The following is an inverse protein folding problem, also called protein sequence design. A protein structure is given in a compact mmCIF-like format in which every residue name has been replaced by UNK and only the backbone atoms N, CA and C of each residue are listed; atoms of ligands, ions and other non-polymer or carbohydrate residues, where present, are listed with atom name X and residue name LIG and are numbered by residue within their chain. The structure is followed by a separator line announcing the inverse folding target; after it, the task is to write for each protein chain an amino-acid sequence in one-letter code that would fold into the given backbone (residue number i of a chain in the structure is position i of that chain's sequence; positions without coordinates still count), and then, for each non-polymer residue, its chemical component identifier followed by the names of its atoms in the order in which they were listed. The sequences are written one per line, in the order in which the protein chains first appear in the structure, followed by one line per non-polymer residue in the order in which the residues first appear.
data_IF_964294599808
#
_entry.id   IF_964294599808
#
_cell.length_a   1.000
_cell.length_b   1.000
_cell.length_c   1.000
_cell.angle_alpha   90.00
_cell.angle_beta   90.00
_cell.angle_gamma   90.00
#
_symmetry.space_group_name_H-M   'P 1'
#
loop_
_entity.id
_entity.type
_entity.pdbx_description
1 polymer ?
#
# COMPACT_ATOMS: atom_id res chain seq x y z
N UNK A 1 6.59 -26.51 -23.11
CA UNK A 1 8.17 -26.15 -23.88
C UNK A 1 9.16 -25.33 -22.75
N UNK A 2 10.53 -25.35 -22.62
CA UNK A 2 11.19 -25.20 -21.62
C UNK A 2 11.88 -23.80 -22.44
N UNK A 3 11.41 -22.50 -21.66
CA UNK A 3 12.10 -21.15 -21.55
C UNK A 3 13.19 -20.87 -20.87
N UNK A 4 14.50 -20.87 -21.91
CA UNK A 4 15.80 -20.91 -21.03
C UNK A 4 16.02 -19.40 -20.98
N UNK A 5 16.73 -19.41 -19.72
CA UNK A 5 16.98 -18.07 -19.01
C UNK A 5 18.01 -17.54 -20.24
N UNK A 6 17.80 -16.24 -20.85
CA UNK A 6 19.04 -15.54 -21.28
C UNK A 6 18.36 -14.15 -21.43
N UNK A 7 19.43 -13.49 -20.66
CA UNK A 7 19.02 -12.08 -20.06
C UNK A 7 17.40 -11.19 -20.33
N UNK A 8 17.03 -11.66 -19.05
CA UNK A 8 15.60 -10.96 -18.50
C UNK A 8 15.78 -9.56 -18.10
N UNK A 9 15.88 -8.63 -18.80
CA UNK A 9 16.21 -7.40 -18.13
C UNK A 9 14.74 -6.74 -18.67
N UNK A 10 14.09 -6.97 -17.84
CA UNK A 10 12.12 -5.85 -17.75
C UNK A 10 12.15 -4.83 -18.14
N UNK A 11 12.40 -4.81 -19.65
CA UNK A 11 11.80 -3.19 -19.81
C UNK A 11 10.20 -3.32 -20.12
N UNK A 12 9.80 -2.29 -18.96
CA UNK A 12 8.66 -1.81 -18.85
C UNK A 12 9.21 -0.44 -19.86
N UNK A 13 8.11 -0.95 -20.91
CA UNK A 13 7.96 0.42 -21.86
C UNK A 13 7.12 1.24 -21.81
N UNK A 14 7.44 2.22 -19.91
CA UNK A 14 6.41 3.20 -19.77
C UNK A 14 7.14 4.09 -20.98
N UNK A 15 6.42 5.28 -21.84
CA UNK A 15 6.54 6.27 -22.25
C UNK A 15 8.20 6.82 -22.09
N UNK A 16 8.80 7.10 -22.77
CA UNK A 16 10.50 7.78 -23.14
C UNK A 16 10.02 8.64 -22.18
N UNK A 17 10.98 8.50 -20.89
CA UNK A 17 11.62 9.24 -19.15
C UNK A 17 10.54 8.88 -18.20
N UNK A 18 10.08 7.78 -18.35
CA UNK A 18 9.99 7.13 -16.63
C UNK A 18 11.48 6.72 -15.84
N UNK A 19 11.47 7.16 -14.95
CA UNK A 19 12.70 6.92 -14.10
C UNK A 19 12.56 5.87 -12.96
N UNK A 20 13.56 5.48 -13.73
CA UNK A 20 13.88 3.89 -12.89
C UNK A 20 14.40 3.89 -11.58
N UNK A 21 13.98 2.70 -10.83
CA UNK A 21 14.62 3.03 -8.94
C UNK A 21 15.73 3.06 -9.20
N UNK A 22 16.24 3.98 -8.40
CA UNK A 22 18.24 4.25 -8.51
C UNK A 22 18.20 3.99 -6.65
N UNK A 23 18.74 2.53 -6.43
CA UNK A 23 18.71 2.29 -4.98
C UNK A 23 19.98 3.21 -4.07
N UNK A 24 20.95 3.33 -4.93
CA UNK A 24 22.15 3.93 -4.04
C UNK A 24 21.64 5.66 -4.47
N UNK A 25 20.99 6.32 -4.85
CA UNK A 25 20.28 7.27 -4.82
C UNK A 25 19.36 7.38 -3.77
N UNK A 26 18.45 6.72 -3.48
CA UNK A 26 17.80 6.12 -2.69
C UNK A 26 18.18 6.40 -1.19
N UNK A 27 19.05 5.54 -0.94
CA UNK A 27 20.38 5.45 0.36
C UNK A 27 20.53 6.69 0.69
N UNK A 28 21.49 7.03 -0.43
CA UNK A 28 22.02 8.67 -0.32
C UNK A 28 21.00 9.63 0.58
N UNK A 29 19.95 9.79 -0.36
CA UNK A 29 18.84 10.64 -0.56
C UNK A 29 17.73 10.47 1.26
N UNK A 30 18.01 9.68 1.74
CA UNK A 30 17.64 8.87 2.25
C UNK A 30 18.18 8.65 4.09
N UNK A 31 19.65 8.68 3.78
CA UNK A 31 20.17 8.32 4.73
C UNK A 31 20.05 9.89 6.20
N UNK A 32 19.96 8.59 7.36
CA UNK A 32 19.99 9.75 8.64
C UNK A 32 18.05 9.92 8.89
N UNK A 33 17.43 9.32 7.78
CA UNK A 33 15.77 9.36 7.31
C UNK A 33 15.06 8.50 8.28
N UNK A 34 14.08 8.92 8.58
CA UNK A 34 13.34 7.73 9.35
C UNK A 34 12.15 7.64 8.16
N UNK A 35 11.72 6.32 7.40
CA UNK A 35 10.88 6.38 7.01
C UNK A 35 9.29 5.28 7.50
N UNK A 36 8.52 5.67 6.83
CA UNK A 36 6.98 4.52 7.52
C UNK A 36 6.36 4.02 6.61
N UNK A 37 6.11 2.92 6.26
CA UNK A 37 4.69 2.69 6.15
C UNK A 37 3.37 2.42 7.01
N UNK A 38 2.36 3.08 6.87
CA UNK A 38 1.34 2.46 7.93
C UNK A 38 -0.06 2.04 6.61
N UNK A 39 -0.24 0.88 7.24
CA UNK A 39 -1.37 0.78 6.82
C UNK A 39 -1.88 -0.96 6.95
N UNK A 40 -2.55 -1.52 5.93
CA UNK A 40 -3.21 -2.76 5.70
C UNK A 40 -1.66 -4.23 4.84
N UNK A 41 -2.21 -4.68 4.89
CA UNK A 41 -1.14 -5.75 4.37
C UNK A 41 -0.68 -6.14 3.24
N UNK A 42 -1.41 -4.65 1.80
CA UNK A 42 -1.04 -4.03 1.00
C UNK A 42 0.17 -2.85 0.88
N UNK A 43 0.16 -2.27 2.36
CA UNK A 43 1.28 -1.71 2.95
C UNK A 43 2.45 -2.63 3.17
N UNK A 44 2.35 -3.80 4.00
CA UNK A 44 3.14 -4.69 3.52
C UNK A 44 3.89 -4.90 2.58
N UNK A 45 3.17 -5.59 1.37
CA UNK A 45 3.89 -5.38 0.55
C UNK A 45 4.48 -4.72 -0.52
N UNK A 46 4.22 -3.64 -0.38
CA UNK A 46 4.91 -2.10 -0.58
C UNK A 46 6.15 -2.40 -0.11
N UNK A 47 6.44 -2.04 1.56
CA UNK A 47 7.11 -2.39 2.25
C UNK A 47 7.91 -3.47 1.98
N UNK A 48 7.98 -4.69 1.57
CA UNK A 48 8.92 -5.80 1.28
C UNK A 48 9.34 -5.66 0.20
N UNK A 49 8.87 -5.19 -0.83
CA UNK A 49 9.42 -4.70 -1.93
C UNK A 49 10.54 -3.97 -1.52
N UNK A 50 10.33 -2.78 -1.56
CA UNK A 50 11.05 -1.65 -1.27
C UNK A 50 12.26 -1.96 -0.32
N UNK A 51 12.39 -2.46 0.68
CA UNK A 51 13.39 -3.64 1.22
C UNK A 51 14.18 -4.29 0.53
N UNK A 52 13.52 -5.19 -0.35
CA UNK A 52 14.60 -6.10 -1.53
C UNK A 52 14.94 -5.30 -2.35
N UNK A 53 14.62 -4.10 -2.66
CA UNK A 53 15.31 -3.32 -3.75
C UNK A 53 16.61 -2.22 -2.73
N UNK A 54 16.27 -2.08 -2.11
CA UNK A 54 17.69 -1.73 -1.10
C UNK A 54 18.13 -1.97 -0.73
N UNK A 55 18.68 -3.76 -0.24
CA UNK A 55 18.83 -4.67 -0.03
C UNK A 55 20.10 -5.03 -1.29
N UNK A 56 19.40 -5.41 -2.36
CA UNK A 56 19.92 -5.59 -3.76
C UNK A 56 20.80 -4.69 -4.10
N UNK A 57 20.57 -3.17 -4.13
CA UNK A 57 21.22 -1.72 -4.13
C UNK A 57 22.42 -1.49 -3.12
N UNK A 58 22.71 -2.66 -2.02
CA UNK A 58 23.71 -2.19 -1.42
C UNK A 58 24.00 -3.68 -0.86
N UNK A 59 24.48 -4.77 -1.27
CA UNK A 59 24.68 -6.31 -0.93
C UNK A 59 25.66 -6.55 0.06
N UNK A 60 26.74 -5.50 -0.20
CA UNK A 60 28.41 -6.13 0.73
C UNK A 60 27.53 -5.26 2.18
N UNK A 61 26.80 -4.52 2.09
CA UNK A 61 26.15 -3.43 3.88
C UNK A 61 25.29 -4.66 4.88
N UNK A 62 25.73 -4.58 5.72
CA UNK A 62 24.63 -5.26 6.72
C UNK A 62 23.59 -4.88 7.00
N UNK A 63 22.52 -5.65 6.74
CA UNK A 63 21.22 -5.11 7.29
C UNK A 63 20.35 -5.52 8.74
N UNK A 64 19.61 -5.03 9.50
CA UNK A 64 18.64 -5.66 10.17
C UNK A 64 17.56 -5.62 9.97
N UNK A 65 16.96 -6.90 10.65
CA UNK A 65 15.55 -6.68 10.54
C UNK A 65 15.10 -7.41 11.77
N UNK A 66 13.84 -6.43 12.23
CA UNK A 66 13.39 -6.69 13.32
C UNK A 66 11.88 -6.29 13.60
N UNK A 67 10.94 -7.37 14.28
CA UNK A 67 9.79 -7.24 14.80
C UNK A 67 8.89 -6.95 16.31
N UNK A 68 8.64 -6.01 16.67
CA UNK A 68 7.73 -5.74 18.03
C UNK A 68 6.79 -5.27 17.79
N UNK A 69 5.32 -6.08 17.85
CA UNK A 69 4.03 -6.41 18.15
C UNK A 69 3.74 -6.44 16.83
N UNK A 70 2.93 -4.87 15.97
CA UNK A 70 2.59 -4.46 14.71
C UNK A 70 3.39 -3.82 13.98
N UNK A 71 4.85 -3.31 14.65
CA UNK A 71 5.52 -2.42 14.27
C UNK A 71 6.99 -3.61 13.15
N UNK A 72 6.98 -3.10 12.19
CA UNK A 72 8.33 -4.13 11.39
C UNK A 72 9.46 -2.97 11.51
N UNK A 73 10.72 -2.98 11.51
CA UNK A 73 11.87 -2.69 10.93
C UNK A 73 12.67 -3.16 10.13
N UNK A 74 13.07 -2.63 9.19
CA UNK A 74 13.86 -3.34 8.09
C UNK A 74 15.56 -1.71 8.45
N UNK A 75 16.56 -2.51 8.48
CA UNK A 75 17.79 -0.95 8.66
C UNK A 75 18.82 -1.54 7.55
N UNK A 76 19.36 -0.43 7.04
CA UNK A 76 20.69 -0.81 5.73
C UNK A 76 21.76 0.06 6.03
N UNK A 77 23.01 -0.62 5.43
CA UNK A 77 24.00 0.98 5.50
C UNK A 77 23.98 1.24 7.28
N UNK A 78 24.60 0.22 7.16
CA UNK A 78 24.87 0.16 9.17
C UNK A 78 24.11 0.90 10.02
N UNK A 79 22.89 0.97 9.80
CA UNK A 79 21.33 1.62 10.47
C UNK A 79 21.07 2.98 9.77
N UNK A 80 22.07 3.55 8.88
CA UNK A 80 22.07 4.80 7.86
C UNK A 80 20.43 4.91 7.65
N UNK A 81 19.91 4.05 7.07
CA UNK A 81 18.51 3.96 6.40
C UNK A 81 17.68 3.25 7.23
N UNK A 82 16.45 3.46 7.59
CA UNK A 82 15.46 2.73 8.12
C UNK A 82 14.12 2.80 7.98
N UNK A 83 13.85 1.72 7.09
CA UNK A 83 12.35 1.70 6.78
C UNK A 83 11.41 0.60 7.35
N UNK A 84 10.30 1.16 8.27
CA UNK A 84 9.08 0.97 9.10
C UNK A 84 7.87 0.31 8.77
N UNK A 85 7.27 -0.12 9.30
CA UNK A 85 5.57 -0.86 8.91
C UNK A 85 4.99 -1.35 9.91
N UNK A 86 4.17 0.26 9.84
CA UNK A 86 2.85 0.13 10.89
C UNK A 86 1.77 -0.59 10.97
N UNK A 87 1.58 -1.84 11.27
CA UNK A 87 0.23 -2.37 11.32
C UNK A 87 -1.26 -1.60 11.93
N UNK A 88 -1.47 -0.46 10.86
CA UNK A 88 -2.71 -0.28 11.07
C UNK A 88 -3.99 0.02 10.04
N UNK A 89 -4.65 -1.45 9.46
CA UNK A 89 -5.59 -1.81 8.39
C UNK A 89 -5.98 -0.91 8.03
N UNK A 90 -6.98 -0.04 8.93
CA UNK A 90 -7.89 0.39 9.38
C UNK A 90 -7.55 2.31 9.12
N UNK A 91 -6.26 2.60 10.08
CA UNK A 91 -5.98 3.66 10.03
C UNK A 91 -6.64 4.71 11.51
N UNK A 92 -7.75 3.83 11.64
CA UNK A 92 -8.61 4.54 12.36
C UNK A 92 -8.69 2.91 13.91
N UNK A 93 -8.83 3.50 15.11
CA UNK A 93 -9.02 2.88 16.00
C UNK A 93 -9.30 0.95 15.80
N UNK A 94 -9.29 -0.29 16.51
CA UNK A 94 -9.48 -1.43 16.49
C UNK A 94 -9.82 -1.22 17.76
N UNK A 95 -10.34 -1.91 18.83
CA UNK A 95 -10.24 -1.74 20.05
C UNK A 95 -11.21 -3.13 20.56
N UNK A 96 -10.84 -3.72 21.49
CA UNK A 96 -11.40 -4.99 22.38
C UNK A 96 -12.10 -4.31 23.59
N UNK A 97 -14.07 -4.11 23.29
CA UNK A 97 -14.16 -3.91 24.32
C UNK A 97 -15.16 -4.77 25.02
N UNK A 98 -15.42 -4.58 26.08
CA UNK A 98 -16.54 -5.76 27.20
C UNK A 98 -17.74 -6.28 25.84
N UNK A 99 -18.11 -5.33 24.93
CA UNK A 99 -18.91 -5.89 23.97
C UNK A 99 -18.62 -6.94 22.72
N UNK A 100 -17.23 -6.30 22.20
CA UNK A 100 -15.92 -7.40 21.55
C UNK A 100 -15.66 -6.96 21.17
N UNK A 101 -14.93 -6.88 19.42
CA UNK A 101 -13.87 -5.92 19.08
C UNK A 101 -14.47 -5.00 18.21
N UNK A 102 -14.42 -3.64 18.74
CA UNK A 102 -15.00 -2.20 17.88
C UNK A 102 -14.30 -1.75 17.09
N UNK A 103 -14.79 -1.37 16.25
CA UNK A 103 -13.97 -0.54 14.91
C UNK A 103 -14.76 0.85 15.24
N UNK A 104 -13.69 1.76 15.76
CA UNK A 104 -14.02 3.07 15.95
C UNK A 104 -13.43 3.96 14.72
N UNK A 105 -14.70 4.85 14.31
CA UNK A 105 -14.57 5.57 12.92
C UNK A 105 -13.73 6.72 13.22
N UNK A 106 -14.44 7.08 14.41
CA UNK A 106 -13.76 8.75 14.98
C UNK A 106 -12.48 8.74 15.67
N UNK A 107 -11.63 7.61 15.58
CA UNK A 107 -10.87 7.14 16.93
C UNK A 107 -9.40 7.41 15.98
N UNK A 108 -8.21 7.95 16.49
CA UNK A 108 -6.64 7.52 16.13
C UNK A 108 -6.13 8.08 17.27
N UNK A 109 -6.31 6.90 18.10
CA UNK A 109 -5.05 6.76 19.48
C UNK A 109 -3.35 6.44 19.04
N UNK A 110 -3.52 5.39 18.29
CA UNK A 110 -2.54 4.74 17.78
C UNK A 110 -1.30 6.17 16.61
N UNK A 111 -2.50 7.38 16.08
CA UNK A 111 -1.31 8.04 15.58
C UNK A 111 -0.01 8.69 15.92
N UNK A 112 -0.35 8.84 17.53
CA UNK A 112 1.19 9.03 17.97
C UNK A 112 2.36 8.98 17.47
N UNK A 113 2.07 7.28 17.23
CA UNK A 113 3.24 6.86 16.85
C UNK A 113 3.55 7.27 15.52
N UNK A 114 3.35 7.79 14.88
CA UNK A 114 3.28 7.87 13.26
C UNK A 114 4.22 9.80 12.93
N UNK A 115 4.28 10.29 14.59
CA UNK A 115 5.03 11.56 14.48
C UNK A 115 6.78 11.50 14.24
N UNK A 116 6.88 12.59 14.00
CA UNK A 116 8.50 12.70 13.69
C UNK A 116 8.75 11.50 12.45
N UNK A 117 8.27 11.92 12.27
CA UNK A 117 8.68 10.35 10.51
C UNK A 117 9.44 11.88 9.83
N UNK A 118 10.39 11.38 8.76
CA UNK A 118 10.69 12.14 7.04
C UNK A 118 9.37 12.08 6.08
N UNK A 119 9.25 10.96 6.00
CA UNK A 119 8.11 10.10 5.62
C UNK A 119 7.19 9.43 5.66
N UNK A 120 6.03 9.85 5.62
CA UNK A 120 4.59 8.40 5.94
C UNK A 120 4.50 8.01 4.40
N UNK A 121 4.15 6.53 4.61
CA UNK A 121 3.51 6.11 3.20
C UNK A 121 2.19 5.16 4.07
N UNK A 122 0.85 6.27 3.71
CA UNK A 122 -0.23 5.80 4.27
C UNK A 122 -1.10 4.65 2.91
N UNK A 123 -1.69 3.30 3.86
CA UNK A 123 -2.30 2.36 2.74
C UNK A 123 -3.41 2.21 3.53
N UNK A 124 -5.05 2.06 3.03
CA UNK A 124 -5.98 1.60 3.76
C UNK A 124 -6.88 1.34 2.82
N UNK A 125 -7.72 0.15 2.39
CA UNK A 125 -8.75 -0.58 1.40
C UNK A 125 -9.03 -1.95 1.99
N UNK A 126 -8.03 -3.02 1.59
CA UNK A 126 -8.45 -3.91 1.48
C UNK A 126 -8.87 -4.88 2.40
N UNK A 127 -8.85 -4.70 4.20
CA UNK A 127 -9.51 -5.29 5.12
C UNK A 127 -10.67 -4.69 5.35
N UNK A 128 -11.15 -3.50 4.22
CA UNK A 128 -13.12 -2.32 4.53
C UNK A 128 -13.53 -4.12 4.11
N UNK A 129 -13.39 -4.40 3.13
CA UNK A 129 -14.09 -5.57 1.83
C UNK A 129 -14.33 -6.28 2.88
N UNK A 130 -13.32 -7.27 4.42
CA UNK A 130 -13.75 -8.39 4.73
C UNK A 130 -14.92 -8.04 5.22
N UNK A 131 -15.73 -9.98 5.06
CA UNK A 131 -16.77 -10.45 5.18
C UNK A 131 -16.67 -11.71 6.43
N UNK A 132 -17.68 -12.01 7.11
CA UNK A 132 -17.48 -13.71 7.58
C UNK A 132 -16.25 -13.26 8.91
N UNK A 133 -15.67 -14.76 8.11
CA UNK A 133 -14.86 -14.98 9.83
C UNK A 133 -13.85 -14.06 9.23
N UNK A 134 -13.57 -13.49 8.23
CA UNK A 134 -12.43 -12.45 7.99
C UNK A 134 -12.51 -10.95 9.01
N UNK A 135 -13.80 -11.04 8.88
CA UNK A 135 -14.05 -9.18 9.67
C UNK A 135 -13.37 -9.41 10.94
N UNK A 136 -12.34 -8.42 11.05
CA UNK A 136 -11.78 -8.38 12.26
C UNK A 136 -12.52 -7.31 13.53
N UNK A 137 -13.96 -7.33 13.35
CA UNK A 137 -14.00 -6.17 14.17
C UNK A 137 -15.87 -7.00 14.43
N UNK A 138 -16.24 -6.71 15.45
CA UNK A 138 -17.68 -7.41 16.33
C UNK A 138 -18.85 -5.93 15.55
N UNK A 139 -18.35 -4.83 15.92
CA UNK A 139 -19.06 -3.76 15.88
C UNK A 139 -18.81 -2.37 15.21
N UNK A 140 -18.91 -1.37 14.68
CA UNK A 140 -18.88 -0.10 14.13
C UNK A 140 -19.24 0.79 15.53
N UNK A 141 -18.16 1.80 15.61
CA UNK A 141 -18.90 3.09 15.96
C UNK A 141 -18.41 4.12 15.46
N UNK A 142 -19.39 5.51 16.06
CA UNK A 142 -19.28 6.65 15.39
C UNK A 142 -19.66 7.29 16.43
N UNK A 143 -19.13 8.01 17.29
CA UNK A 143 -19.85 8.81 18.44
C UNK A 143 -20.12 7.93 19.30
N UNK A 144 -21.09 8.40 19.52
CA UNK A 144 -21.88 7.33 20.62
C UNK A 144 -23.04 6.05 20.08
N UNK A 145 -23.03 6.33 18.23
CA UNK A 145 -23.66 5.12 17.72
C UNK A 145 -23.02 4.17 17.61
N UNK A 146 -23.40 2.62 18.08
CA UNK A 146 -22.91 1.45 17.65
C UNK A 146 -23.80 0.65 16.74
N UNK A 147 -23.21 -0.01 15.87
CA UNK A 147 -23.97 -0.67 14.76
C UNK A 147 -23.30 -2.12 14.45
N UNK A 148 -23.51 -3.40 13.97
CA UNK A 148 -22.96 -4.62 14.67
C UNK A 148 -22.22 -4.16 12.99
N UNK A 149 -22.77 -3.55 11.91
CA UNK A 149 -22.56 -3.45 10.58
C UNK A 149 -22.82 -1.73 9.87
N UNK A 150 -22.14 -1.77 8.68
CA UNK A 150 -21.93 -0.53 7.76
C UNK A 150 -21.89 -0.80 6.32
N UNK A 151 -22.78 0.29 5.29
CA UNK A 151 -21.81 -0.13 4.33
C UNK A 151 -20.83 0.56 4.16
N UNK A 152 -19.70 -0.15 3.41
CA UNK A 152 -18.07 -0.76 3.36
C UNK A 152 -17.59 0.99 3.07
N UNK A 153 -18.07 1.53 1.92
CA UNK A 153 -17.62 3.00 1.57
C UNK A 153 -18.17 3.87 2.23
N UNK A 154 -19.39 3.75 3.12
CA UNK A 154 -19.34 4.86 4.26
C UNK A 154 -18.46 4.56 5.33
N UNK A 155 -18.69 4.13 5.78
CA UNK A 155 -17.72 3.24 6.98
C UNK A 155 -15.58 3.61 6.31
N UNK A 156 -15.60 3.63 5.32
CA UNK A 156 -14.09 4.04 4.43
C UNK A 156 -13.99 5.28 4.64
N UNK A 157 -15.35 5.76 4.30
CA UNK A 157 -15.18 7.46 3.44
C UNK A 157 -15.18 8.56 5.52
N UNK A 158 -15.71 7.73 6.17
CA UNK A 158 -15.71 8.09 7.61
C UNK A 158 -14.63 8.07 8.15
N UNK A 159 -13.92 6.74 8.38
CA UNK A 159 -12.23 7.08 8.66
C UNK A 159 -11.05 7.23 7.99
N UNK A 160 -11.50 7.09 7.20
CA UNK A 160 -10.42 8.23 6.17
C UNK A 160 -10.48 9.46 6.33
N UNK A 161 -11.97 10.41 6.63
CA UNK A 161 -11.81 11.60 7.08
C UNK A 161 -11.53 11.35 8.37
N UNK A 162 -11.58 11.14 9.77
CA UNK A 162 -11.43 10.95 10.76
C UNK A 162 -9.26 11.09 10.56
N UNK A 163 -8.80 10.23 9.67
CA UNK A 163 -7.35 9.99 9.47
C UNK A 163 -7.32 11.42 8.49
N UNK A 164 -7.95 12.03 7.61
CA UNK A 164 -6.95 13.36 6.73
C UNK A 164 -7.14 14.44 7.94
N UNK A 165 -8.36 14.34 8.99
CA UNK A 165 -8.00 15.80 10.58
C UNK A 165 -7.10 15.12 11.28
N UNK A 166 -6.85 14.05 11.28
CA UNK A 166 -5.30 13.67 11.96
C UNK A 166 -4.51 14.40 11.53
N UNK A 167 -3.90 14.29 10.41
CA UNK A 167 -2.82 14.70 9.19
C UNK A 167 -2.61 15.90 9.44
N UNK A 168 -4.01 16.66 8.60
CA UNK A 168 -3.75 18.18 9.34
C UNK A 168 -3.52 18.99 10.60
N UNK A 169 -3.78 17.99 11.25
CA UNK A 169 -3.42 18.49 12.62
C UNK A 169 -2.00 18.33 13.40
N UNK A 170 -1.64 17.46 12.75
CA UNK A 170 -0.41 16.80 13.75
C UNK A 170 0.89 16.57 12.29
N UNK A 171 0.54 16.74 10.85
CA UNK A 171 1.74 17.00 10.11
C UNK A 171 2.20 18.43 9.69
N UNK A 172 3.63 18.69 9.81
CA UNK A 172 4.26 19.71 9.32
C UNK A 172 4.78 19.06 7.75
N UNK A 173 4.27 19.76 6.33
CA UNK A 173 4.58 19.90 5.47
C UNK A 173 6.03 20.09 5.09
N UNK A 174 6.26 21.06 5.70
CA UNK A 174 7.54 21.52 5.23
C UNK A 174 8.73 20.44 6.28
N UNK A 175 8.11 19.46 6.80
CA UNK A 175 8.93 18.73 7.28
C UNK A 175 8.96 17.06 7.10
N UNK A 176 7.88 16.40 7.08
CA UNK A 176 6.92 15.55 6.72
C UNK A 176 6.47 15.55 5.55
N UNK A 177 7.53 14.56 4.16
CA UNK A 177 6.49 14.26 3.17
C UNK A 177 5.76 12.96 3.34
N UNK A 178 4.02 13.24 3.13
CA UNK A 178 2.89 12.39 2.92
C UNK A 178 2.95 11.87 1.65
N UNK A 179 2.80 10.79 1.63
CA UNK A 179 2.03 9.95 0.74
C UNK A 179 0.61 8.93 1.02
N UNK A 180 0.25 8.53 0.17
CA UNK A 180 -1.23 7.45 0.06
C UNK A 180 -1.45 6.72 -1.15
N UNK A 181 -0.54 5.42 -0.90
CA UNK A 181 -0.99 4.33 -1.85
C UNK A 181 -2.38 4.52 -2.37
N UNK A 182 -2.34 4.68 -3.20
CA UNK A 182 -4.16 3.94 -4.06
C UNK A 182 -4.14 2.48 -3.79
N UNK A 183 -5.63 2.34 -4.30
CA UNK A 183 -6.16 1.62 -3.90
C UNK A 183 -5.59 0.02 -5.07
N UNK A 184 -5.14 -0.84 -4.12
CA UNK A 184 -4.40 -1.99 -4.76
C UNK A 184 -5.75 -2.69 -4.63
N UNK A 185 -5.81 -3.17 -6.08
CA UNK A 185 -6.88 -4.10 -6.85
C UNK A 185 -7.00 -5.75 -6.46
N UNK A 186 -8.10 -6.43 -6.76
CA UNK A 186 -8.14 -7.83 -6.54
C UNK A 186 -8.51 -8.47 -8.38
N UNK A 187 -8.51 -9.63 -8.09
CA UNK A 187 -8.57 -10.38 -9.29
C UNK A 187 -9.37 -11.54 -8.93
N UNK A 188 -10.26 -11.55 -8.63
CA UNK A 188 -11.39 -12.94 -7.87
C UNK A 188 -12.12 -13.21 -9.05
N UNK A 189 -12.70 -11.90 -9.83
CA UNK A 189 -13.95 -12.12 -10.60
C UNK A 189 -13.38 -12.00 -12.19
N UNK A 190 -13.17 -12.68 -12.82
CA UNK A 190 -12.70 -12.74 -14.09
C UNK A 190 -13.74 -11.81 -15.20
N UNK A 191 -14.74 -11.62 -15.02
CA UNK A 191 -16.08 -11.18 -15.75
C UNK A 191 -15.59 -9.77 -15.60
N UNK A 192 -14.82 -8.90 -14.41
CA UNK A 192 -14.26 -7.77 -14.84
C UNK A 192 -12.98 -7.67 -15.79
N UNK A 193 -12.91 -8.39 -16.51
CA UNK A 193 -11.54 -8.38 -17.25
C UNK A 193 -12.49 -9.02 -18.83
N UNK A 194 -13.42 -9.23 -18.74
CA UNK A 194 -14.26 -10.15 -19.87
C UNK A 194 -13.85 -11.83 -20.03
N UNK A 195 -13.42 -12.67 -18.71
CA UNK A 195 -12.92 -13.53 -19.14
C UNK A 195 -13.89 -14.37 -17.87
N UNK A 196 -15.30 -15.06 -18.48
CA UNK A 196 -15.90 -15.39 -17.38
C UNK A 196 -15.23 -16.49 -16.92
N UNK A 197 -15.99 -16.65 -15.84
CA UNK A 197 -15.34 -17.82 -14.51
C UNK A 197 -13.91 -17.93 -14.39
N UNK A 198 -13.35 -17.01 -14.94
CA UNK A 198 -11.74 -16.48 -14.12
C UNK A 198 -11.39 -16.28 -12.84
N UNK A 199 -10.43 -16.29 -12.32
CA UNK A 199 -9.83 -15.34 -11.63
C UNK A 199 -8.42 -15.11 -11.53
N UNK A 200 -7.54 -14.92 -10.77
CA UNK A 200 -6.08 -14.76 -11.36
C UNK A 200 -5.24 -15.83 -11.14
N UNK A 201 -5.91 -17.53 -11.17
CA UNK A 201 -5.08 -18.99 -11.21
C UNK A 201 -5.27 -18.90 -12.31
N UNK A 202 -3.59 -19.06 -12.76
CA UNK A 202 -3.07 -19.45 -14.26
C UNK A 202 -2.91 -18.46 -15.31
N UNK A 203 -3.29 -16.82 -14.28
CA UNK A 203 -2.81 -15.75 -15.21
C UNK A 203 -1.70 -15.79 -15.43
N UNK A 204 -1.07 -15.07 -17.07
CA UNK A 204 0.78 -15.33 -17.37
C UNK A 204 0.86 -14.32 -17.87
N UNK A 205 -0.14 -13.26 -18.44
CA UNK A 205 0.28 -12.32 -18.58
C UNK A 205 -0.99 -11.01 -18.59
N UNK A 206 -0.33 -9.98 -18.65
CA UNK A 206 -1.50 -8.86 -18.29
C UNK A 206 -2.52 -8.37 -19.27
N UNK A 207 -3.29 -7.85 -18.70
CA UNK A 207 -4.74 -7.51 -19.41
C UNK A 207 -3.68 -6.74 -20.50
N UNK A 208 -4.16 -7.34 -21.85
CA UNK A 208 -3.92 -6.01 -23.09
C UNK A 208 -4.67 -4.93 -23.09
N UNK A 209 -3.68 -3.41 -23.52
CA UNK A 209 -3.76 -2.45 -23.36
C UNK A 209 -3.80 -1.28 -22.28
N UNK A 210 -4.77 -0.15 -22.37
CA UNK A 210 -4.28 0.95 -21.12
C UNK A 210 -5.35 0.54 -20.37
N UNK A 211 -6.69 0.07 -20.35
CA UNK A 211 -7.86 0.26 -19.99
C UNK A 211 -8.33 -0.98 -19.35
N UNK A 212 -8.91 -0.95 -17.69
CA UNK A 212 -9.61 -1.62 -17.40
C UNK A 212 -10.85 -2.02 -17.79
N UNK A 213 -11.58 -3.36 -18.06
CA UNK A 213 -12.61 -3.06 -18.60
C UNK A 213 -14.15 -3.08 -17.33
N UNK A 214 -13.54 -3.49 -16.41
CA UNK A 214 -14.60 -3.34 -14.77
C UNK A 214 -14.44 -1.89 -14.09
N UNK A 215 -13.89 -1.13 -15.42
CA UNK A 215 -13.60 0.37 -14.00
C UNK A 215 -12.67 0.47 -13.04
N UNK A 216 -12.57 1.52 -12.36
CA UNK A 216 -12.53 2.06 -11.02
C UNK A 216 -13.25 1.70 -9.92
N UNK A 217 -12.14 1.22 -8.54
CA UNK A 217 -12.79 0.72 -7.93
C UNK A 217 -13.71 1.89 -7.15
N UNK A 218 -14.80 1.80 -6.72
CA UNK A 218 -15.39 3.26 -5.94
C UNK A 218 -14.74 3.96 -4.96
N UNK A 219 -13.83 3.05 -4.29
CA UNK A 219 -12.41 3.07 -3.50
C UNK A 219 -11.87 4.27 -3.34
N UNK A 220 -11.78 4.03 -5.19
CA UNK A 220 -10.29 5.32 -5.40
C UNK A 220 -11.43 6.67 -5.71
N UNK A 221 -12.34 6.51 -5.76
CA UNK A 221 -12.68 8.25 -5.85
C UNK A 221 -13.25 8.60 -3.93
N UNK A 222 -13.09 7.96 -3.19
CA UNK A 222 -13.25 8.18 -2.04
C UNK A 222 -12.02 8.59 -1.36
N UNK A 223 -10.93 8.35 -1.73
CA UNK A 223 -10.13 8.70 -1.66
C UNK A 223 -9.30 9.93 -2.25
N UNK A 224 -9.71 9.93 -3.23
CA UNK A 224 -9.14 11.03 -4.45
C UNK A 224 -10.07 12.61 -3.88
N UNK A 225 -11.22 12.37 -3.55
CA UNK A 225 -12.66 12.97 -3.00
C UNK A 225 -11.72 13.67 -1.10
N UNK A 226 -11.20 12.68 -0.56
CA UNK A 226 -10.71 12.97 1.05
C UNK A 226 -9.32 14.04 0.95
N UNK A 227 -8.23 13.26 -0.13
CA UNK A 227 -7.32 14.02 -0.15
C UNK A 227 -7.66 15.44 -0.48
N UNK A 228 -8.20 15.58 -1.76
CA UNK A 228 -8.72 17.11 -1.99
C UNK A 228 -8.96 17.82 -1.28
N UNK A 229 -9.62 17.49 -0.04
CA UNK A 229 -10.33 18.68 0.93
C UNK A 229 -9.68 18.99 2.03
N UNK A 230 -8.09 18.11 2.06
CA UNK A 230 -7.42 18.32 3.42
C UNK A 230 -6.62 19.54 2.83
N UNK A 231 -6.11 20.40 4.22
CA UNK A 231 -5.23 21.58 4.22
C UNK A 231 -3.77 20.76 4.19
N UNK A 232 -3.53 20.27 4.44
CA UNK A 232 -1.99 19.89 4.32
C UNK A 232 -1.90 18.24 2.96
N UNK A 233 -0.98 19.04 2.12
CA UNK A 233 -1.36 18.22 0.64
C UNK A 233 -0.21 17.16 1.12
N UNK A 234 -1.51 15.76 0.88
CA UNK A 234 -0.94 14.40 0.19
C UNK A 234 -0.56 13.82 -1.00
N UNK A 235 0.21 13.28 -1.30
CA UNK A 235 0.86 13.35 -2.90
C UNK A 235 -0.04 11.41 -2.61
N UNK A 236 -1.00 11.68 -3.51
CA UNK A 236 -1.39 9.96 -3.95
C UNK A 236 -0.16 9.71 -4.33
N UNK A 237 0.19 8.34 -4.81
CA UNK A 237 0.39 6.99 -5.54
C UNK A 237 -0.64 6.56 -6.16
N UNK A 238 -1.00 6.82 -7.40
CA UNK A 238 -2.04 6.43 -8.24
C UNK A 238 -1.67 4.77 -8.75
N UNK A 239 -1.46 3.97 -8.30
CA UNK A 239 -1.36 2.53 -8.64
C UNK A 239 -3.09 2.10 -8.90
N UNK A 240 -3.95 2.88 -8.61
CA UNK A 240 -4.91 1.87 -8.85
C UNK A 240 -5.06 0.76 -10.35
N UNK A 241 -5.16 2.21 -11.67
CA UNK A 241 -5.35 1.56 -13.19
C UNK A 241 -4.31 0.68 -13.26
N UNK A 242 -3.03 0.80 -13.57
CA UNK A 242 -1.82 0.09 -13.67
C UNK A 242 -1.98 -1.38 -12.95
N UNK A 243 -2.70 -1.21 -11.70
CA UNK A 243 -2.56 -2.68 -11.34
C UNK A 243 -3.36 -3.49 -10.90
N UNK A 244 -4.59 -3.24 -12.02
CA UNK A 244 -6.04 -3.20 -12.65
C UNK A 244 -5.58 -4.19 -13.97
N UNK A 245 -4.82 -4.02 -14.09
CA UNK A 245 -3.82 -4.45 -15.72
C UNK A 245 -3.35 -5.52 -15.33
N UNK A 246 -2.50 -5.95 -14.22
CA UNK A 246 -1.86 -6.99 -13.86
C UNK A 246 -2.36 -7.81 -13.29
N UNK A 247 -3.27 -9.17 -13.91
CA UNK A 247 -4.18 -10.09 -13.09
C UNK A 247 -2.95 -11.40 -13.08
N UNK A 248 -2.09 -11.51 -13.82
CA UNK A 248 -0.82 -12.19 -13.43
C UNK A 248 -0.20 -12.20 -12.52
N UNK A 249 -0.33 -11.02 -11.85
CA UNK A 249 1.31 -10.77 -10.67
C UNK A 249 0.73 -11.06 -9.73
N UNK A 250 -0.59 -11.57 -9.22
CA UNK A 250 -0.86 -12.45 -7.99
C UNK A 250 0.10 -14.12 -7.50
N UNK A 251 0.51 -13.98 -6.27
CA UNK A 251 0.53 -15.42 -6.16
C UNK A 251 -0.35 -16.74 -6.19
N UNK A 252 -1.88 -16.59 -6.06
CA UNK A 252 -2.71 -17.49 -6.50
C UNK A 252 -2.62 -18.55 -5.43
N UNK A 253 -2.43 -19.76 -5.92
CA UNK A 253 -2.38 -20.96 -5.10
C UNK A 253 -0.89 -20.80 -4.57
N UNK A 254 0.02 -20.10 -5.13
CA UNK A 254 1.36 -19.90 -4.05
C UNK A 254 1.36 -19.28 -2.82
N UNK A 255 -0.03 -18.26 -2.46
CA UNK A 255 -0.12 -17.57 -1.97
C UNK A 255 -0.70 -18.22 -0.09
N UNK A 256 -1.44 -17.50 0.44
CA UNK A 256 -2.11 -17.40 1.92
C UNK A 256 -3.52 -18.44 1.27
N UNK A 257 -3.47 -19.59 1.81
CA UNK A 257 -4.96 -20.58 1.36
C UNK A 257 -4.58 -21.60 0.16
N UNK A 258 -3.07 -21.31 -0.60
CA UNK A 258 -3.09 -22.74 -1.34
C UNK A 258 -4.16 -22.80 -2.70
N UNK A 259 -3.97 -24.21 -3.12
CA UNK A 259 -4.73 -24.47 -3.71
C UNK A 259 -6.75 -24.63 -3.85
N UNK A 260 -6.99 -23.77 -2.35
CA UNK A 260 -8.56 -24.07 -2.49
C UNK A 260 -8.94 -22.81 -1.98
N UNK A 261 -7.64 -21.07 -1.83
CA UNK A 261 -7.62 -19.67 -1.20
C UNK A 261 -7.57 -18.92 -2.86
N UNK A 262 -6.78 -19.28 -3.39
CA UNK A 262 -6.44 -18.24 -4.33
C UNK A 262 -5.90 -16.88 -3.95
N UNK A 263 -5.19 -16.64 -3.56
CA UNK A 263 -4.78 -15.51 -3.49
C UNK A 263 -4.19 -14.48 -4.22
N UNK A 264 -5.71 -13.78 -4.74
CA UNK A 264 -6.16 -12.93 -6.05
C UNK A 264 -6.05 -11.38 -5.14
N UNK A 265 -4.91 -10.92 -4.00
CA UNK A 265 -5.36 -9.92 -3.29
C UNK A 265 -4.24 -9.42 -2.92
N UNK A 266 -3.21 -9.98 -2.80
CA UNK A 266 -2.00 -9.79 -2.34
C UNK A 266 -0.56 -9.98 -3.79
N UNK A 267 0.45 -9.33 -3.95
CA UNK A 267 1.40 -9.37 -5.04
C UNK A 267 2.43 -10.27 -4.74
N UNK A 268 3.13 -11.35 -5.59
CA UNK A 268 4.23 -11.63 -6.15
C UNK A 268 5.48 -10.94 -5.90
N UNK A 269 6.45 -10.73 -5.30
CA UNK A 269 7.91 -9.84 -5.35
C UNK A 269 8.88 -10.93 -6.40
N UNK A 270 10.02 -10.64 -6.67
CA UNK A 270 9.52 -8.77 -7.75
C UNK A 270 8.05 -9.29 -8.32
N UNK A 271 7.61 -8.11 -8.89
CA UNK A 271 6.32 -7.77 -9.38
C UNK A 271 5.86 -6.33 -9.50
N UNK A 272 4.52 -5.97 -9.24
CA UNK A 272 3.54 -5.01 -9.13
C UNK A 272 3.97 -4.12 -8.03
N UNK A 273 4.30 -4.58 -6.86
CA UNK A 273 4.74 -3.75 -5.94
C UNK A 273 6.12 -2.61 -6.17
N UNK A 274 6.88 -3.48 -6.88
CA UNK A 274 8.47 -2.57 -7.46
C UNK A 274 7.89 -1.39 -8.21
N UNK A 275 6.81 -1.51 -9.35
CA UNK A 275 6.40 -0.50 -9.78
C UNK A 275 6.29 0.74 -8.83
N UNK A 276 5.18 0.26 -7.69
CA UNK A 276 4.74 0.92 -6.96
C UNK A 276 5.86 2.03 -6.29
N UNK A 277 6.92 1.17 -5.94
CA UNK A 277 8.21 2.38 -5.15
C UNK A 277 8.96 3.00 -6.62
N UNK A 278 8.86 2.56 -7.87
CA UNK A 278 9.35 3.43 -9.13
C UNK A 278 8.72 4.68 -8.96
N UNK A 279 7.17 4.41 -8.66
CA UNK A 279 6.57 5.64 -8.81
C UNK A 279 6.58 6.80 -7.79
N UNK A 280 6.90 5.67 -6.25
CA UNK A 280 7.17 6.37 -5.48
C UNK A 280 8.61 7.23 -5.60
N UNK A 281 9.56 7.06 -5.75
CA UNK A 281 10.94 7.14 -6.35
C UNK A 281 10.64 8.43 -7.23
N UNK A 282 10.31 7.87 -8.54
CA UNK A 282 9.89 8.77 -9.44
C UNK A 282 9.35 10.28 -8.76
N UNK A 283 8.18 10.36 -8.10
CA UNK A 283 7.69 11.67 -7.20
C UNK A 283 8.50 12.25 -6.60
N UNK A 284 9.22 11.51 -5.93
CA UNK A 284 10.60 11.61 -4.76
C UNK A 284 11.49 12.57 -5.37
N UNK A 285 11.73 12.76 -6.86
CA UNK A 285 12.70 13.38 -7.36
C UNK A 285 12.19 14.54 -8.04
N UNK A 286 10.88 13.95 -8.55
CA UNK A 286 10.42 15.36 -9.08
C UNK A 286 10.50 16.42 -8.47
N UNK A 287 9.28 16.27 -7.34
CA UNK A 287 9.11 17.16 -6.24
C UNK A 287 10.60 18.07 -5.81
N UNK A 288 12.11 16.74 -5.45
CA UNK A 288 13.58 17.48 -5.51
C UNK A 288 13.92 18.69 -6.41
N UNK A 289 13.55 18.16 -7.51
CA UNK A 289 13.64 19.37 -8.74
C UNK A 289 13.10 20.68 -8.92
N UNK A 290 12.45 20.82 -8.47
CA UNK A 290 11.33 22.16 -7.90
C UNK A 290 12.26 23.10 -7.40
N UNK A 291 13.84 23.00 -6.69
CA UNK A 291 14.37 24.47 -6.13
C UNK A 291 15.35 24.28 -7.10
N UNK A 292 15.32 25.22 -7.95
CA UNK A 292 16.72 25.98 -9.07
C UNK A 292 16.11 27.14 -9.22
#
# INVERSE_FOLDING_TARGET
MALTLDTGVCELKLSRGAVRFNGEDFLTRFKGKKISFVGDSLSFNQWQSLTCMLHASAPRSNFTFSRKGGLSTFSVVDGEVSVKLSRNPFLVDLVTEKIGKVLKLDSIENGRDWKGYDMLIFNTWHWWTHKGSQKPWDYIQEGKTIQKDMDRLVAFRKGLTTWSKWVDTNINPNVTKVFFQGISPVHYNGDEWNETKSNCNGQTQPINGSSYPGGSPPAAAVVRDVLRNMKVSVTLLDVTALSQLRKDGHPSIYGSGGKEGNDCSHWCLAGVPDTWNELLYATLISQGKAIN
#
